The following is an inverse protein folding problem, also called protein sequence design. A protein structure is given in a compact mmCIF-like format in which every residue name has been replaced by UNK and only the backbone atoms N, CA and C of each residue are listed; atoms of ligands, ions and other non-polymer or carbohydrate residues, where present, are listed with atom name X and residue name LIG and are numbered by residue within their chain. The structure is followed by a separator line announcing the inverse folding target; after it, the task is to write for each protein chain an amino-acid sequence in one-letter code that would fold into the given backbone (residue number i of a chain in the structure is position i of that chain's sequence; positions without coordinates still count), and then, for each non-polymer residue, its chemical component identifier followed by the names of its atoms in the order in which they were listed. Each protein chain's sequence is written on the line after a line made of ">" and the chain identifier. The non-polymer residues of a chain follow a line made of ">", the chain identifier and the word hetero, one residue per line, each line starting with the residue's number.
data_IF_127018633141
#
_entry.id   IF_127018633141
#
_cell.length_a   1.000
_cell.length_b   1.000
_cell.length_c   1.000
_cell.angle_alpha   90.00
_cell.angle_beta   90.00
_cell.angle_gamma   90.00
#
_symmetry.space_group_name_H-M   'P 1'
#
loop_
_entity.id
_entity.type
_entity.pdbx_description
1 polymer ?
#
# COMPACT_ATOMS: atom_id res chain seq x y z
N UNK A 1 -12.77 12.50 45.22
CA UNK A 1 -12.29 12.63 44.10
C UNK A 1 -13.44 11.51 43.07
N UNK A 2 -14.11 12.58 42.17
CA UNK A 2 -15.16 11.37 41.13
C UNK A 2 -14.44 12.27 39.78
N UNK A 3 -14.62 11.58 38.61
CA UNK A 3 -14.71 12.08 36.87
C UNK A 3 -16.06 11.27 36.28
N UNK A 4 -16.02 12.21 35.26
CA UNK A 4 -17.06 12.06 34.52
C UNK A 4 -16.87 11.89 33.04
N UNK A 5 -17.09 11.16 32.35
CA UNK A 5 -16.65 11.26 31.07
C UNK A 5 -18.03 11.94 30.02
N UNK A 6 -17.67 13.06 29.34
CA UNK A 6 -18.39 13.62 27.96
C UNK A 6 -18.21 13.13 27.47
N UNK A 7 -19.35 12.65 26.54
CA UNK A 7 -19.53 11.49 24.80
C UNK A 7 -20.02 12.87 24.34
N UNK A 8 -20.16 12.33 22.94
CA UNK A 8 -20.58 12.78 21.87
C UNK A 8 -20.37 14.35 21.62
N UNK A 9 -19.16 15.18 22.20
CA UNK A 9 -18.52 16.20 21.34
C UNK A 9 -18.26 16.27 19.88
N UNK A 10 -17.88 17.60 19.81
CA UNK A 10 -17.83 17.75 17.95
C UNK A 10 -16.11 17.99 18.28
N UNK A 11 -15.53 18.05 17.53
CA UNK A 11 -14.14 17.61 17.02
C UNK A 11 -14.02 19.53 17.00
N UNK A 12 -12.55 19.57 16.82
CA UNK A 12 -11.50 20.93 17.05
C UNK A 12 -12.16 21.98 17.95
N UNK A 13 -13.57 21.50 18.98
CA UNK A 13 -14.39 22.53 19.75
C UNK A 13 -13.45 22.76 20.86
N UNK A 14 -13.53 23.86 21.51
CA UNK A 14 -13.46 24.55 23.07
C UNK A 14 -14.94 24.59 24.27
N UNK A 15 -14.77 23.99 24.49
CA UNK A 15 -15.69 23.52 26.13
C UNK A 15 -15.44 24.07 27.20
N UNK A 16 -16.33 24.47 28.00
CA UNK A 16 -16.38 24.96 28.85
C UNK A 16 -16.97 24.34 30.15
N UNK A 17 -16.52 23.73 31.29
CA UNK A 17 -17.37 22.59 32.18
C UNK A 17 -16.88 23.35 33.69
N UNK A 18 -18.30 23.28 34.19
CA UNK A 18 -18.49 24.10 35.49
C UNK A 18 -19.03 22.67 36.39
N UNK A 19 -18.55 21.99 37.63
CA UNK A 19 -19.34 21.16 38.69
C UNK A 19 -19.96 21.49 39.69
N UNK A 20 -21.13 20.67 39.84
CA UNK A 20 -22.18 21.54 40.55
C UNK A 20 -22.29 20.26 41.87
N UNK A 21 -22.53 20.62 43.30
CA UNK A 21 -22.55 19.75 43.70
C UNK A 21 -23.46 19.63 44.77
N UNK A 22 -24.63 18.95 45.32
CA UNK A 22 -25.97 18.82 45.57
C UNK A 22 -26.00 17.78 46.95
N UNK A 23 -27.04 18.12 47.43
CA UNK A 23 -27.39 16.87 48.70
C UNK A 23 -28.62 17.30 48.60
N UNK A 24 -29.43 16.62 49.60
CA UNK A 24 -30.84 16.53 50.16
C UNK A 24 -31.22 18.22 50.09
N UNK A 25 -30.56 19.11 50.85
CA UNK A 25 -31.09 20.44 51.45
C UNK A 25 -31.03 21.36 50.33
N UNK A 26 -29.39 21.36 49.59
CA UNK A 26 -29.01 22.68 48.80
C UNK A 26 -27.81 22.22 47.73
N UNK A 27 -27.94 22.60 46.62
CA UNK A 27 -26.82 22.55 45.70
C UNK A 27 -25.84 23.59 45.73
N UNK A 28 -24.77 23.53 45.50
CA UNK A 28 -23.72 24.62 44.92
C UNK A 28 -23.03 24.26 43.88
N UNK A 29 -23.04 25.51 42.98
CA UNK A 29 -22.67 25.47 41.86
C UNK A 29 -20.54 26.14 41.64
N UNK A 30 -19.56 25.14 41.43
CA UNK A 30 -18.43 25.51 41.75
C UNK A 30 -18.66 26.84 40.38
N UNK A 31 -17.69 28.25 40.92
CA UNK A 31 -17.36 29.15 40.09
C UNK A 31 -16.03 29.33 39.48
N UNK A 32 -15.51 28.05 39.67
CA UNK A 32 -14.22 28.02 39.04
C UNK A 32 -14.95 27.51 37.44
N UNK A 33 -14.72 27.94 35.89
CA UNK A 33 -14.86 27.25 34.71
C UNK A 33 -13.43 26.30 34.52
N UNK A 34 -13.64 25.19 34.28
CA UNK A 34 -12.37 24.55 33.39
C UNK A 34 -12.29 24.62 31.80
N UNK A 35 -11.63 24.90 30.97
CA UNK A 35 -11.79 25.15 29.81
C UNK A 35 -10.82 23.57 28.92
N UNK A 36 -11.85 23.20 28.01
CA UNK A 36 -10.70 22.02 27.77
C UNK A 36 -10.94 22.43 25.91
N UNK A 37 -10.13 22.08 24.98
CA UNK A 37 -10.97 21.27 23.42
C UNK A 37 -10.21 20.25 22.78
N UNK A 38 -11.27 19.98 22.15
CA UNK A 38 -11.34 18.70 21.51
C UNK A 38 -10.45 18.49 20.50
N UNK A 39 -9.88 17.26 20.26
CA UNK A 39 -8.75 17.13 18.92
C UNK A 39 -9.52 16.95 17.90
N UNK A 40 -8.96 18.01 16.68
CA UNK A 40 -9.49 17.58 15.51
C UNK A 40 -9.33 15.92 15.06
N UNK A 41 -10.20 15.95 14.13
CA UNK A 41 -9.94 14.97 12.96
C UNK A 41 -9.31 15.01 12.33
N UNK A 42 -8.25 14.27 11.17
CA UNK A 42 -7.72 14.69 10.36
C UNK A 42 -7.29 14.05 9.35
N UNK A 43 -6.57 13.74 8.15
CA UNK A 43 -7.02 12.20 7.17
C UNK A 43 -5.77 11.72 7.84
N UNK A 44 -5.63 10.37 7.15
CA UNK A 44 -4.31 9.49 7.94
C UNK A 44 -3.02 9.88 7.26
N UNK A 45 -2.19 9.35 8.32
CA UNK A 45 -0.72 9.27 8.01
C UNK A 45 -0.70 8.18 7.54
N UNK A 46 0.15 7.57 6.47
CA UNK A 46 0.38 6.61 5.66
C UNK A 46 1.92 6.35 5.08
N UNK A 47 2.52 5.81 5.33
CA UNK A 47 4.11 5.57 4.56
C UNK A 47 4.04 4.10 3.64
N UNK A 48 4.50 4.46 2.08
CA UNK A 48 4.86 3.47 1.39
C UNK A 48 5.69 2.79 1.38
N UNK A 49 6.11 1.18 1.84
CA UNK A 49 6.65 0.60 1.82
C UNK A 49 7.50 -0.05 0.74
N UNK A 50 8.71 -0.64 0.71
CA UNK A 50 9.48 -0.64 -0.46
C UNK A 50 9.17 -1.87 -1.06
N UNK A 51 9.33 -1.55 -2.30
CA UNK A 51 8.89 -2.08 -3.59
C UNK A 51 9.49 -3.78 -3.26
N UNK A 52 8.90 -5.07 -3.42
CA UNK A 52 9.76 -6.30 -3.56
C UNK A 52 9.16 -7.51 -4.47
N UNK A 53 10.15 -8.21 -5.27
CA UNK A 53 9.51 -9.54 -5.57
C UNK A 53 9.12 -9.02 -7.37
N UNK A 54 10.16 -7.99 -8.03
CA UNK A 54 9.82 -7.41 -9.35
C UNK A 54 10.34 -8.45 -10.50
N UNK A 55 9.31 -8.44 -10.90
CA UNK A 55 9.28 -9.46 -12.35
C UNK A 55 8.91 -8.79 -13.54
N UNK A 56 8.99 -9.53 -14.72
CA UNK A 56 8.84 -8.64 -16.16
C UNK A 56 6.91 -7.99 -16.46
N UNK A 57 6.22 -8.79 -15.17
CA UNK A 57 4.98 -7.94 -15.17
C UNK A 57 4.31 -8.26 -13.42
N UNK A 58 4.78 -8.51 -13.36
CA UNK A 58 4.42 -8.20 -11.64
C UNK A 58 5.25 -7.15 -10.74
N UNK A 59 4.69 -6.91 -9.67
CA UNK A 59 5.94 -6.57 -7.95
C UNK A 59 4.92 -6.61 -6.65
N UNK A 60 5.38 -5.89 -5.69
CA UNK A 60 4.67 -6.71 -4.03
C UNK A 60 5.08 -5.45 -3.86
N UNK A 61 3.97 -4.56 -3.36
CA UNK A 61 3.76 -3.26 -2.73
C UNK A 61 3.30 -3.02 -1.73
N UNK A 62 3.72 -1.90 -1.08
CA UNK A 62 1.93 -2.14 0.22
C UNK A 62 2.15 -0.10 0.84
N UNK A 63 2.04 -0.42 2.38
CA UNK A 63 2.37 0.23 2.88
C UNK A 63 1.85 0.37 4.70
N UNK A 64 2.31 1.51 5.38
CA UNK A 64 1.72 1.40 6.61
C UNK A 64 0.94 2.59 7.06
N UNK A 65 -0.33 1.96 8.19
CA UNK A 65 -0.85 3.46 8.51
C UNK A 65 -0.87 3.26 9.51
N UNK A 66 0.03 4.53 9.88
CA UNK A 66 0.57 4.90 11.23
C UNK A 66 -0.63 4.93 12.19
N UNK A 67 -1.60 6.28 11.39
CA UNK A 67 -2.19 7.39 12.16
C UNK A 67 -3.72 7.56 11.44
N UNK A 68 -4.80 6.84 11.85
CA UNK A 68 -6.03 6.74 11.40
C UNK A 68 -6.78 8.47 11.99
N UNK A 69 -6.09 9.26 11.88
CA UNK A 69 -6.91 11.06 12.09
C UNK A 69 -8.24 10.89 12.81
N UNK A 70 -8.45 9.95 13.83
CA UNK A 70 -9.23 9.35 14.43
C UNK A 70 -10.56 9.23 13.92
N UNK A 71 -10.56 8.85 12.38
CA UNK A 71 -11.69 8.28 12.19
C UNK A 71 -11.42 6.72 11.80
N UNK A 72 -12.18 6.07 11.38
CA UNK A 72 -12.06 4.65 10.57
C UNK A 72 -11.83 4.98 9.35
N UNK A 73 -10.87 4.34 8.97
CA UNK A 73 -10.28 3.80 7.52
C UNK A 73 -10.57 3.51 7.06
N UNK A 74 -11.83 3.74 5.95
CA UNK A 74 -12.69 3.18 5.16
C UNK A 74 -12.21 2.45 4.02
N UNK A 75 -10.71 3.05 3.24
CA UNK A 75 -10.10 2.26 2.14
C UNK A 75 -8.76 1.88 2.60
N UNK A 76 -7.88 1.51 1.67
CA UNK A 76 -6.18 1.39 1.68
C UNK A 76 -5.87 0.83 0.82
N UNK A 77 -4.91 0.99 0.33
CA UNK A 77 -4.46 0.28 -1.14
C UNK A 77 -3.35 0.96 -2.05
N UNK A 78 -2.78 0.87 -2.97
CA UNK A 78 -2.07 1.21 -3.41
C UNK A 78 -1.92 2.25 -4.83
N UNK A 79 -1.47 2.89 -5.35
CA UNK A 79 -1.94 3.58 -6.61
C UNK A 79 -0.46 3.94 -7.36
N UNK A 80 -0.64 3.52 -8.76
CA UNK A 80 0.41 3.50 -9.21
C UNK A 80 0.01 3.88 -10.63
N UNK A 81 1.51 4.23 -11.69
CA UNK A 81 1.69 5.20 -12.70
C UNK A 81 2.49 4.77 -13.07
N UNK A 82 3.10 5.03 -15.00
CA UNK A 82 4.13 4.86 -15.67
C UNK A 82 4.65 6.74 -15.08
N UNK A 83 3.62 7.64 -15.06
CA UNK A 83 4.52 8.98 -14.66
C UNK A 83 4.54 8.92 -13.34
N UNK A 84 5.38 10.23 -12.82
CA UNK A 84 5.80 10.58 -11.12
C UNK A 84 4.01 11.05 -10.68
N UNK A 85 4.13 10.88 -9.28
CA UNK A 85 2.69 11.69 -8.43
C UNK A 85 1.77 10.88 -9.06
N UNK A 86 1.25 9.15 -8.48
CA UNK A 86 0.16 8.88 -8.73
C UNK A 86 -0.35 9.24 -7.80
N UNK A 87 -2.11 8.74 -8.12
CA UNK A 87 -3.20 9.25 -7.23
C UNK A 87 -4.18 8.58 -7.76
N UNK A 88 -5.05 8.38 -6.49
CA UNK A 88 -6.37 7.27 -6.91
C UNK A 88 -7.49 7.64 -8.77
N UNK A 89 -6.77 8.55 -9.28
CA UNK A 89 -6.91 8.55 -10.75
C UNK A 89 -6.55 7.35 -11.51
N UNK A 90 -5.76 6.96 -11.13
CA UNK A 90 -4.47 5.95 -11.95
C UNK A 90 -4.80 4.88 -11.49
N UNK A 91 -3.75 3.56 -11.85
CA UNK A 91 -3.91 2.10 -11.38
C UNK A 91 -3.89 2.33 -9.72
N UNK A 92 -4.84 1.31 -9.34
CA UNK A 92 -5.30 1.23 -8.71
C UNK A 92 -5.47 -0.25 -7.59
N UNK A 93 -4.79 -0.51 -6.99
CA UNK A 93 -5.10 -1.77 -5.93
C UNK A 93 -5.62 -1.34 -4.38
N UNK A 94 -6.81 -1.90 -4.68
CA UNK A 94 -7.40 -1.83 -3.06
C UNK A 94 -6.75 -3.28 -1.85
N UNK A 95 -6.43 -2.81 -0.76
CA UNK A 95 -6.30 -3.50 0.41
C UNK A 95 -7.79 -3.25 1.64
N UNK A 96 -8.54 -3.40 1.46
CA UNK A 96 -9.55 -3.21 2.23
C UNK A 96 -9.57 -1.85 3.15
N UNK A 97 -9.46 -2.24 4.51
CA UNK A 97 -9.56 -1.33 5.05
C UNK A 97 -8.87 -1.01 6.68
N UNK A 98 -8.93 -0.55 7.56
CA UNK A 98 -8.52 -0.86 8.40
C UNK A 98 -7.07 -0.24 8.84
N UNK A 99 -6.23 -0.12 10.23
CA UNK A 99 -4.92 0.72 10.65
C UNK A 99 -4.18 -0.18 10.19
N UNK A 100 -2.81 -0.10 10.09
CA UNK A 100 -1.77 -1.11 10.23
C UNK A 100 -0.96 -1.60 8.59
N UNK A 101 0.25 -2.34 9.18
CA UNK A 101 0.84 -2.63 7.56
C UNK A 101 -0.50 -3.22 6.48
N UNK A 102 -0.20 -2.90 5.33
CA UNK A 102 -0.32 -4.14 4.40
C UNK A 102 0.30 -4.67 2.79
N UNK A 103 -0.27 -5.44 2.55
CA UNK A 103 0.49 -5.42 0.93
C UNK A 103 -0.08 -5.43 -0.34
N UNK A 104 0.01 -5.38 -1.45
CA UNK A 104 -0.86 -5.08 -2.68
C UNK A 104 0.24 -5.83 -4.05
N UNK A 105 -0.55 -6.69 -4.92
CA UNK A 105 0.32 -7.33 -5.99
C UNK A 105 -0.21 -6.99 -6.87
N UNK A 106 0.86 -6.10 -7.27
CA UNK A 106 0.05 -5.27 -8.69
C UNK A 106 1.04 -6.73 -10.13
N UNK A 107 0.03 -6.67 -10.94
CA UNK A 107 -0.06 -7.74 -11.68
C UNK A 107 -0.55 -7.21 -13.36
N UNK A 108 -0.35 -7.85 -14.48
CA UNK A 108 -0.26 -6.83 -15.53
C UNK A 108 0.50 -5.92 -15.91
N UNK A 109 1.10 -5.90 -15.20
CA UNK A 109 2.38 -4.86 -15.47
C UNK A 109 3.49 -4.83 -17.02
N UNK A 110 4.07 -3.76 -17.75
CA UNK A 110 4.52 -3.56 -18.99
C UNK A 110 5.95 -4.19 -18.81
N UNK A 111 6.45 -4.80 -19.16
CA UNK A 111 7.99 -5.47 -18.80
C UNK A 111 8.76 -4.33 -19.29
N UNK A 112 10.20 -4.32 -18.89
CA UNK A 112 10.94 -3.17 -19.20
C UNK A 112 10.52 -1.83 -18.38
N UNK A 113 9.26 -1.46 -18.01
CA UNK A 113 9.14 -0.24 -17.66
C UNK A 113 8.70 0.32 -16.30
N UNK A 114 9.44 1.90 -16.33
CA UNK A 114 9.37 1.91 -14.62
C UNK A 114 8.37 2.65 -14.41
N UNK A 115 7.67 1.99 -13.16
CA UNK A 115 6.60 2.63 -12.40
C UNK A 115 7.05 3.19 -11.41
N UNK A 116 6.12 4.36 -11.10
CA UNK A 116 5.99 5.02 -9.77
C UNK A 116 4.58 4.48 -8.81
N UNK A 117 4.45 4.15 -7.64
CA UNK A 117 3.80 4.11 -6.68
C UNK A 117 3.30 4.79 -5.27
N UNK A 118 2.43 4.65 -4.61
CA UNK A 118 2.57 4.90 -3.45
C UNK A 118 1.50 4.68 -2.76
N UNK A 119 1.27 4.22 -1.74
CA UNK A 119 0.73 3.68 -0.53
C UNK A 119 -0.13 4.63 -0.37
N UNK A 120 -2.26 4.82 -0.16
CA UNK A 120 -2.77 5.25 0.15
C UNK A 120 -3.92 4.71 1.01
N UNK A 121 -4.46 6.00 1.54
CA UNK A 121 -5.49 5.55 2.79
C UNK A 121 -6.43 6.57 2.75
N UNK A 122 -7.95 6.27 2.93
CA UNK A 122 -9.21 7.22 3.07
C UNK A 122 -9.64 6.99 4.18
N UNK A 123 -10.07 8.06 5.06
CA UNK A 123 -11.26 8.38 6.10
C UNK A 123 -12.19 9.24 5.83
N UNK A 124 -12.96 9.27 6.53
CA UNK A 124 -13.88 10.48 6.15
C UNK A 124 -13.75 11.82 6.21
N UNK A 125 -12.65 12.38 6.68
CA UNK A 125 -11.86 13.53 6.08
C UNK A 125 -11.37 13.94 4.97
N UNK A 126 -10.90 12.54 4.08
CA UNK A 126 -10.37 12.44 2.78
C UNK A 126 -9.54 11.30 2.75
N UNK A 127 -8.29 11.56 1.50
CA UNK A 127 -7.44 10.97 1.21
C UNK A 127 -5.94 11.27 1.40
N UNK A 128 -5.13 10.15 1.75
CA UNK A 128 -3.90 11.03 2.26
C UNK A 128 -3.07 9.87 1.28
N UNK A 129 -1.50 10.02 0.72
CA UNK A 129 -0.99 9.44 0.05
C UNK A 129 0.54 9.29 0.81
N UNK A 130 1.39 7.79 0.85
CA UNK A 130 2.33 7.87 1.21
C UNK A 130 3.79 8.42 0.42
N UNK A 131 4.78 7.94 0.92
CA UNK A 131 6.21 8.46 -0.04
C UNK A 131 6.26 7.85 -1.58
N UNK A 132 6.75 8.58 -2.73
CA UNK A 132 6.93 7.88 -3.95
C UNK A 132 7.71 7.05 -3.84
N UNK A 133 7.89 5.86 -4.42
CA UNK A 133 8.66 4.75 -4.85
C UNK A 133 8.72 4.75 -6.17
N UNK A 134 9.65 4.35 -6.96
CA UNK A 134 9.47 4.00 -8.60
C UNK A 134 10.34 2.27 -8.42
N UNK A 135 10.17 2.35 -9.34
CA UNK A 135 10.90 0.24 -9.87
C UNK A 135 10.69 0.39 -10.80
N UNK A 136 11.30 -0.42 -11.88
CA UNK A 136 11.76 -1.28 -13.01
C UNK A 136 11.18 -2.49 -13.32
N UNK A 137 9.90 -3.08 -13.86
CA UNK A 137 10.17 -4.27 -14.22
C UNK A 137 11.32 -5.36 -15.15
N UNK A 138 11.55 -6.28 -14.93
CA UNK A 138 12.65 -6.73 -15.50
C UNK A 138 11.98 -6.81 -16.91
N UNK A 139 12.80 -6.59 -18.09
CA UNK A 139 12.68 -6.52 -19.78
C UNK A 139 12.51 -8.08 -19.91
N UNK A 140 11.82 -8.37 -20.59
CA UNK A 140 11.52 -9.69 -21.55
C UNK A 140 13.21 -9.43 -22.70
N UNK A 141 13.89 -10.93 -22.36
CA UNK A 141 14.90 -10.53 -23.59
C UNK A 141 14.65 -11.90 -24.72
N UNK A 142 15.74 -12.29 -25.42
CA UNK A 142 15.35 -13.65 -26.63
C UNK A 142 16.15 -14.39 -25.68
N UNK A 143 15.79 -15.80 -25.94
CA UNK A 143 16.55 -16.74 -24.85
C UNK A 143 18.44 -16.71 -24.96
N UNK A 144 18.46 -17.27 -24.24
CA UNK A 144 20.19 -17.89 -24.66
C UNK A 144 20.10 -19.12 -24.29
N UNK A 145 20.46 -20.15 -26.05
CA UNK A 145 20.95 -21.82 -26.33
C UNK A 145 21.98 -21.54 -26.66
N UNK A 146 22.68 -22.93 -25.77
CA UNK A 146 23.99 -23.57 -26.52
C UNK A 146 23.89 -24.79 -27.08
N UNK A 147 24.51 -25.58 -27.92
CA UNK A 147 24.09 -26.57 -28.79
C UNK A 147 25.07 -27.55 -28.26
N UNK A 148 24.84 -28.83 -27.92
CA UNK A 148 25.50 -29.89 -27.83
C UNK A 148 26.10 -30.28 -28.62
N UNK A 149 27.22 -31.22 -28.10
CA UNK A 149 27.99 -32.04 -29.34
C UNK A 149 26.69 -32.81 -29.79
N UNK A 150 27.21 -33.74 -31.21
CA UNK A 150 26.37 -34.80 -31.43
C UNK A 150 26.93 -36.26 -31.20
N UNK A 151 26.22 -37.17 -31.07
CA UNK A 151 26.47 -38.43 -30.02
C UNK A 151 25.82 -39.35 -31.15
N UNK A 152 26.15 -40.50 -30.67
CA UNK A 152 24.92 -41.67 -31.37
C UNK A 152 25.20 -41.62 -32.98
N UNK A 153 26.20 -41.08 -33.37
CA UNK A 153 26.46 -40.95 -34.57
C UNK A 153 26.78 -42.58 -35.73
N UNK A 154 26.14 -42.70 -36.68
CA UNK A 154 26.03 -43.98 -37.20
C UNK A 154 25.96 -43.29 -38.96
N UNK A 155 25.72 -44.57 -39.92
CA UNK A 155 25.67 -44.10 -41.26
C UNK A 155 24.88 -43.36 -41.78
N UNK A 156 23.26 -43.00 -41.00
CA UNK A 156 22.77 -42.74 -40.87
C UNK A 156 21.25 -41.69 -40.63
N UNK A 157 22.56 -41.62 -38.92
CA UNK A 157 21.50 -40.74 -38.17
C UNK A 157 22.57 -40.23 -37.03
N UNK A 158 22.28 -39.43 -36.12
CA UNK A 158 23.20 -38.77 -35.62
C UNK A 158 22.05 -38.03 -34.24
N UNK A 159 22.60 -37.93 -33.08
CA UNK A 159 21.29 -37.46 -31.87
C UNK A 159 22.22 -36.41 -31.40
N UNK A 160 21.36 -35.23 -31.97
CA UNK A 160 21.94 -33.80 -31.76
C UNK A 160 20.58 -33.41 -30.80
N UNK A 161 21.20 -31.79 -30.08
CA UNK A 161 20.51 -31.40 -29.07
C UNK A 161 21.53 -30.21 -28.74
N UNK A 162 20.66 -29.02 -27.69
CA UNK A 162 20.89 -28.02 -27.03
C UNK A 162 19.97 -27.84 -25.13
N UNK A 163 21.04 -27.17 -24.61
CA UNK A 163 20.55 -26.27 -23.64
C UNK A 163 19.85 -25.06 -23.48
N UNK A 164 18.94 -24.37 -22.99
CA UNK A 164 18.38 -23.35 -22.55
C UNK A 164 18.86 -23.05 -21.70
N UNK A 165 19.96 -21.81 -21.31
CA UNK A 165 20.61 -21.51 -20.31
C UNK A 165 19.37 -20.21 -19.56
N UNK A 166 19.14 -19.85 -20.73
CA UNK A 166 17.89 -18.28 -20.16
C UNK A 166 17.03 -18.36 -20.87
N UNK A 167 15.89 -18.49 -20.55
CA UNK A 167 14.39 -18.02 -21.40
C UNK A 167 14.06 -16.67 -22.13
N UNK A 168 14.84 -15.64 -20.92
CA UNK A 168 14.92 -14.21 -21.50
C UNK A 168 13.56 -13.23 -20.98
N UNK A 169 12.82 -14.59 -19.73
CA UNK A 169 11.90 -14.26 -18.88
C UNK A 169 10.51 -14.25 -19.74
N UNK A 170 10.28 -15.16 -20.43
CA UNK A 170 8.95 -15.47 -21.48
C UNK A 170 9.11 -17.14 -21.96
N UNK A 171 7.49 -17.45 -21.56
CA UNK A 171 7.37 -18.97 -22.39
C UNK A 171 7.82 -19.13 -23.21
N UNK A 172 8.81 -20.01 -23.49
CA UNK A 172 8.97 -21.01 -24.70
C UNK A 172 8.39 -21.45 -25.63
N UNK A 173 8.04 -20.71 -26.83
CA UNK A 173 7.04 -21.50 -27.87
C UNK A 173 7.37 -22.51 -28.57
N UNK A 174 9.15 -22.87 -28.77
CA UNK A 174 9.30 -23.55 -29.88
C UNK A 174 10.69 -23.83 -29.43
N UNK A 175 11.11 -25.31 -29.95
CA UNK A 175 12.38 -24.98 -29.29
C UNK A 175 13.03 -26.62 -30.41
N UNK A 176 13.93 -26.55 -30.95
CA UNK A 176 14.26 -27.58 -32.23
C UNK A 176 15.85 -27.73 -32.47
N UNK A 177 16.44 -28.47 -33.76
CA UNK A 177 17.52 -28.01 -33.84
C UNK A 177 17.33 -28.52 -35.37
#
# INVERSE_FOLDING_TARGET
>A
TFGVTIEGLKDASTYYVRYEVSNRWSSKMIDEVSEFKTIPYTIPTVQTSEVSDVTHSTAIVGGVITENGGQEITERGVVYSTTPNPTSSNGTVSSGSGKGAFTCNLTALQDGTTYYVRAYAVNAKGTSYGEEKSFTTKAITIPIVTTSSATNISYTSATVGGEILDDGGATETERGV
#
